data_IF_460757129640
#
_entry.id   IF_460757129640
#
_cell.length_a   1.000
_cell.length_b   1.000
_cell.length_c   1.000
_cell.angle_alpha   90.00
_cell.angle_beta   90.00
_cell.angle_gamma   90.00
#
_symmetry.space_group_name_H-M   'P 1'
#
loop_
_entity.id
_entity.type
_entity.pdbx_description
1 polymer ?
#
# COMPACT_ATOMS: atom_id res chain seq x y z
N UNK A 1 -1.77 -8.77 4.49
CA UNK A 1 -2.51 -7.75 4.02
C UNK A 1 -1.68 -6.61 5.52
N UNK A 2 -0.46 -5.50 4.41
CA UNK A 2 0.78 -4.88 5.26
C UNK A 2 0.36 -3.70 6.02
N UNK A 3 -0.88 -3.10 5.17
CA UNK A 3 -1.31 -1.94 5.50
C UNK A 3 -2.65 -1.89 6.13
N UNK A 4 -3.06 -2.77 6.94
CA UNK A 4 -4.08 -2.47 7.81
C UNK A 4 -4.46 -1.38 9.23
N UNK A 5 -3.23 -1.06 9.56
CA UNK A 5 -3.14 0.40 10.58
C UNK A 5 -3.22 1.42 9.35
N UNK A 6 -4.27 2.01 10.23
CA UNK A 6 -4.13 3.69 9.66
C UNK A 6 -3.22 4.48 9.63
N UNK A 7 -2.76 4.80 10.87
CA UNK A 7 -1.14 5.40 11.34
C UNK A 7 -0.38 4.65 9.87
N UNK A 8 -0.11 3.61 9.75
CA UNK A 8 0.98 2.84 9.15
C UNK A 8 0.36 3.25 7.15
N UNK A 9 -0.91 3.01 7.29
CA UNK A 9 -0.98 4.05 5.63
C UNK A 9 -0.83 5.05 5.66
N UNK A 10 -1.47 6.01 6.70
CA UNK A 10 -0.86 7.47 6.39
C UNK A 10 0.74 8.59 6.30
N UNK A 11 1.42 7.36 6.85
CA UNK A 11 2.60 7.13 7.11
C UNK A 11 3.05 6.92 5.56
N UNK A 12 2.68 5.79 5.11
CA UNK A 12 3.06 5.33 3.47
C UNK A 12 2.47 6.31 2.69
N UNK A 13 1.16 6.81 2.62
CA UNK A 13 0.95 7.38 1.66
C UNK A 13 1.51 9.02 1.92
N UNK A 14 2.43 9.51 3.37
CA UNK A 14 2.92 10.80 2.91
C UNK A 14 4.63 10.74 3.10
N UNK A 15 5.19 9.44 3.34
CA UNK A 15 6.68 9.56 3.31
C UNK A 15 7.49 8.43 1.53
N UNK A 16 6.36 7.39 1.26
CA UNK A 16 6.80 6.54 0.53
C UNK A 16 7.22 5.71 1.21
N UNK A 17 7.41 5.68 2.51
CA UNK A 17 7.94 4.62 3.56
C UNK A 17 7.06 3.50 4.03
N UNK A 18 7.25 2.45 3.90
CA UNK A 18 6.77 0.77 4.34
C UNK A 18 7.68 0.33 5.12
N UNK A 19 6.87 0.57 6.81
CA UNK A 19 8.23 -0.35 7.24
C UNK A 19 7.08 -1.42 8.06
N UNK A 20 7.19 -2.14 8.62
CA UNK A 20 6.33 -2.72 9.74
C UNK A 20 6.14 -2.52 10.80
N UNK A 21 5.15 -2.26 11.76
CA UNK A 21 5.30 -1.45 12.81
C UNK A 21 6.05 -2.10 13.74
N UNK A 22 6.27 -3.33 13.78
CA UNK A 22 6.88 -4.06 14.84
C UNK A 22 8.77 -3.14 15.46
N UNK A 23 9.25 -2.52 13.84
CA UNK A 23 10.04 -1.98 14.00
C UNK A 23 10.06 -0.74 15.14
N UNK A 24 9.03 0.33 15.46
CA UNK A 24 9.11 0.95 16.39
C UNK A 24 8.48 0.53 17.40
N UNK A 25 7.85 -0.50 17.00
CA UNK A 25 7.18 -1.11 19.07
C UNK A 25 8.55 -1.90 19.98
N UNK A 26 9.10 -2.53 18.66
CA UNK A 26 10.95 -2.89 19.53
C UNK A 26 11.85 -2.00 19.97
N UNK A 27 11.90 -0.13 19.69
CA UNK A 27 12.45 0.41 20.19
C UNK A 27 11.79 1.09 21.32
N UNK A 28 10.82 1.02 21.63
CA UNK A 28 9.37 1.68 23.28
C UNK A 28 10.38 1.06 23.81
N UNK A 29 11.05 0.03 24.03
CA UNK A 29 11.99 -0.90 25.04
C UNK A 29 13.10 -0.12 25.89
N UNK A 30 13.59 1.00 24.99
CA UNK A 30 15.16 1.53 24.91
C UNK A 30 14.61 2.77 26.00
N UNK A 31 15.75 2.72 27.10
CA UNK A 31 15.68 4.66 27.83
C UNK A 31 16.24 5.22 27.31
N UNK A 32 16.53 5.54 25.84
CA UNK A 32 17.25 6.00 25.43
C UNK A 32 16.42 7.47 24.88
N UNK A 33 16.79 8.65 23.90
CA UNK A 33 15.90 9.41 22.97
C UNK A 33 14.88 9.01 22.03
N UNK A 34 15.92 8.06 21.39
CA UNK A 34 14.85 6.87 20.16
C UNK A 34 13.93 6.64 21.21
N UNK A 35 13.86 5.31 22.45
CA UNK A 35 12.51 4.97 22.48
C UNK A 35 11.45 5.66 22.88
N UNK A 36 12.27 7.41 23.24
CA UNK A 36 11.27 8.34 23.94
C UNK A 36 10.56 8.73 22.36
N UNK A 37 11.30 8.73 21.66
CA UNK A 37 10.39 9.14 20.09
C UNK A 37 9.39 8.21 19.50
N UNK A 38 10.19 7.02 19.93
CA UNK A 38 9.49 5.37 19.45
C UNK A 38 7.88 5.24 20.27
N UNK A 39 7.86 5.57 21.81
CA UNK A 39 6.27 5.76 22.48
C UNK A 39 5.90 6.91 22.02
N UNK A 40 6.39 7.58 22.04
CA UNK A 40 5.60 9.18 21.26
C UNK A 40 4.62 8.86 20.28
N UNK A 41 5.61 7.87 19.03
CA UNK A 41 5.16 7.46 17.70
C UNK A 41 3.71 6.51 18.42
N UNK A 42 4.29 5.38 19.24
CA UNK A 42 3.09 4.37 19.34
C UNK A 42 2.08 5.49 19.85
N UNK A 43 2.22 5.71 20.76
CA UNK A 43 0.69 6.49 21.36
C UNK A 43 -0.03 7.95 20.44
N UNK A 44 0.71 8.63 19.35
CA UNK A 44 0.38 9.42 18.24
C UNK A 44 -0.44 8.33 17.14
N UNK A 45 0.07 7.24 17.03
CA UNK A 45 -0.68 6.12 15.96
C UNK A 45 -2.05 5.68 16.79
N UNK A 46 -1.73 5.06 17.92
CA UNK A 46 -2.83 4.48 18.48
C UNK A 46 -4.41 5.67 18.70
N UNK A 47 -3.55 7.33 18.68
CA UNK A 47 -4.68 8.08 18.86
C UNK A 47 -4.99 8.26 17.72
N UNK A 48 -4.37 8.26 16.59
CA UNK A 48 -4.92 8.81 15.27
C UNK A 48 -5.94 7.40 14.78
N UNK A 49 -5.40 6.51 14.83
CA UNK A 49 -6.63 5.27 14.60
C UNK A 49 -7.81 4.95 15.25
N UNK A 50 -8.00 5.34 16.69
CA UNK A 50 -8.98 5.95 16.96
C UNK A 50 -9.35 6.81 16.45
N UNK A 51 -9.17 7.82 16.39
CA UNK A 51 -9.89 9.07 15.51
C UNK A 51 -10.40 8.66 14.17
N UNK A 52 -9.83 8.11 13.89
CA UNK A 52 -9.88 7.55 12.26
C UNK A 52 -11.63 6.86 12.12
N UNK A 53 -11.34 6.20 13.34
CA UNK A 53 -12.88 5.60 13.87
C UNK A 53 -13.45 6.33 14.00
N UNK A 54 -13.71 6.84 15.10
CA UNK A 54 -14.51 8.44 15.50
C UNK A 54 -15.01 9.02 14.47
N UNK A 55 -14.01 9.49 13.18
CA UNK A 55 -14.41 10.17 12.47
C UNK A 55 -15.18 9.44 11.33
N UNK A 56 -15.18 8.17 11.26
CA UNK A 56 -16.11 7.21 10.03
C UNK A 56 -17.13 7.12 10.39
N UNK A 57 -17.39 6.65 11.81
CA UNK A 57 -18.84 6.78 13.03
C UNK A 57 -19.33 8.12 12.85
N UNK A 58 -18.82 9.57 12.67
CA UNK A 58 -19.39 10.64 12.55
C UNK A 58 -20.00 11.09 11.24
N UNK A 59 -19.06 10.46 9.69
CA UNK A 59 -19.49 10.36 8.74
C UNK A 59 -20.76 9.67 8.37
N UNK A 60 -20.80 8.45 9.02
CA UNK A 60 -21.68 7.25 8.91
C UNK A 60 -22.99 8.05 8.94
N UNK A 61 -23.66 8.49 10.71
CA UNK A 61 -24.11 9.15 11.15
C UNK A 61 -24.73 10.32 9.88
N UNK A 62 -23.97 11.11 10.23
CA UNK A 62 -24.38 12.39 8.59
C UNK A 62 -24.77 12.00 7.19
N UNK A 63 -24.34 10.68 7.12
CA UNK A 63 -24.73 10.13 5.84
C UNK A 63 -26.44 9.54 5.89
N UNK A 64 -26.29 8.68 6.99
CA UNK A 64 -27.71 8.57 7.53
C UNK A 64 -28.62 9.54 7.52
N UNK A 65 -28.45 9.99 8.15
CA UNK A 65 -29.02 11.51 8.30
C UNK A 65 -29.73 12.09 7.13
N UNK A 66 -28.64 12.50 6.32
CA UNK A 66 -29.19 12.93 5.31
C UNK A 66 -29.75 11.96 3.97
N UNK A 67 -29.45 10.66 4.01
CA UNK A 67 -30.68 10.13 3.51
C UNK A 67 -32.05 10.12 3.95
N UNK A 68 -32.01 9.89 4.93
CA UNK A 68 -33.43 9.73 6.23
C UNK A 68 -33.97 10.98 5.47
N UNK A 69 -33.53 12.56 5.67
CA UNK A 69 -34.10 13.75 4.99
C UNK A 69 -34.44 13.45 3.45
N UNK A 70 -33.57 13.04 2.44
CA UNK A 70 -33.98 13.02 1.44
C UNK A 70 -35.03 11.98 1.07
N UNK A 71 -35.12 11.20 1.73
CA UNK A 71 -36.36 10.09 1.47
C UNK A 71 -37.82 10.73 1.96
N UNK A 72 -37.85 11.08 3.33
CA UNK A 72 -38.91 12.38 3.86
C UNK A 72 -39.00 13.60 2.95
N UNK A 73 -38.79 13.64 2.38
CA UNK A 73 -38.38 14.59 0.73
C UNK A 73 -39.36 14.33 0.26
N UNK A 74 -38.73 13.14 -0.51
CA UNK A 74 -39.47 12.79 -1.70
C UNK A 74 -40.68 11.97 -1.36
N UNK A 75 -41.24 11.71 -0.04
CA UNK A 75 -42.13 11.45 0.92
C UNK A 75 -43.50 12.28 0.98
N UNK A 76 -43.00 13.56 0.43
CA UNK A 76 -43.78 14.89 1.11
C UNK A 76 -44.00 15.20 1.86
N UNK A 77 -43.57 14.40 3.40
CA UNK A 77 -43.77 14.37 4.76
C UNK A 77 -42.91 15.56 5.44
N UNK A 78 -43.44 16.62 6.64
CA UNK A 78 -42.93 17.75 7.00
C UNK A 78 -41.42 17.35 7.31
N UNK A 79 -40.74 17.89 7.12
CA UNK A 79 -39.00 18.42 7.25
C UNK A 79 -38.53 18.41 8.43
N UNK A 80 -38.25 17.59 9.09
CA UNK A 80 -37.69 17.79 10.37
C UNK A 80 -35.92 17.19 10.69
N UNK A 81 -35.65 17.79 10.17
CA UNK A 81 -33.94 17.36 10.42
C UNK A 81 -33.13 17.46 11.42
N UNK A 82 -34.08 16.59 12.07
CA UNK A 82 -33.50 16.57 13.94
C UNK A 82 -32.06 16.21 13.85
N UNK A 83 -31.21 17.22 15.01
CA UNK A 83 -29.98 16.44 15.09
C UNK A 83 -28.68 16.48 13.62
N UNK A 84 -29.09 17.40 12.89
CA UNK A 84 -28.13 17.19 11.67
C UNK A 84 -27.13 17.90 11.62
N UNK A 85 -27.72 19.75 12.48
CA UNK A 85 -26.31 20.68 12.56
C UNK A 85 -25.61 19.78 14.16
N UNK A 86 -25.94 18.91 15.12
CA UNK A 86 -25.69 18.22 16.03
C UNK A 86 -24.78 17.19 15.47
N UNK A 87 -24.75 16.29 14.21
CA UNK A 87 -24.06 15.07 13.46
C UNK A 87 -23.39 15.79 12.74
N UNK A 88 -23.58 17.28 11.72
CA UNK A 88 -22.28 18.08 11.19
C UNK A 88 -21.52 18.42 11.95
N UNK A 89 -21.80 18.90 13.16
CA UNK A 89 -20.76 19.57 14.17
C UNK A 89 -19.88 18.63 14.76
N UNK A 90 -19.90 17.34 15.48
CA UNK A 90 -19.33 16.15 15.40
C UNK A 90 -18.28 15.59 14.43
N UNK A 91 -18.69 15.81 13.13
CA UNK A 91 -18.24 15.21 11.99
C UNK A 91 -16.94 16.28 11.74
N UNK A 92 -17.44 17.57 11.88
CA UNK A 92 -16.23 18.33 11.57
C UNK A 92 -15.16 18.53 12.73
N UNK A 93 -15.78 18.39 14.21
CA UNK A 93 -14.89 18.36 15.33
C UNK A 93 -14.05 17.47 15.04
N UNK A 94 -14.42 15.58 14.98
CA UNK A 94 -13.78 14.73 14.31
C UNK A 94 -12.58 15.01 13.28
N UNK A 95 -13.18 15.56 12.64
CA UNK A 95 -12.72 15.83 10.97
C UNK A 95 -11.18 16.71 11.52
N UNK A 96 -11.44 18.32 12.08
CA UNK A 96 -10.33 18.81 12.95
C UNK A 96 -9.45 18.12 14.17
N UNK A 97 -9.65 17.08 14.64
CA UNK A 97 -9.08 16.13 15.47
C UNK A 97 -8.20 15.35 14.73
N UNK A 98 -8.37 14.50 13.50
CA UNK A 98 -8.11 13.78 12.76
C UNK A 98 -6.77 14.55 12.27
N UNK A 99 -6.94 15.51 11.93
CA UNK A 99 -5.96 16.66 10.56
C UNK A 99 -4.65 17.00 11.65
N UNK A 100 -5.30 17.25 12.93
CA UNK A 100 -4.30 17.45 13.91
C UNK A 100 -3.30 16.22 14.27
N UNK A 101 -3.81 14.90 14.91
CA UNK A 101 -3.09 13.75 14.84
C UNK A 101 -2.49 13.14 13.94
N UNK A 102 -2.98 13.00 12.44
CA UNK A 102 -2.22 13.37 11.43
C UNK A 102 -1.24 14.31 10.91
N UNK A 103 -0.68 15.14 11.21
CA UNK A 103 0.14 16.20 11.23
C UNK A 103 1.31 15.74 12.39
N UNK A 104 1.04 15.30 13.78
CA UNK A 104 1.91 15.23 14.96
C UNK A 104 2.08 13.75 14.72
N UNK A 105 1.54 12.74 13.93
CA UNK A 105 1.59 11.63 13.57
C UNK A 105 2.85 11.44 12.65
N UNK A 106 3.17 12.48 11.00
CA UNK A 106 4.29 12.69 10.65
C UNK A 106 5.54 12.67 10.86
N UNK A 107 5.26 13.89 12.21
CA UNK A 107 6.09 14.95 12.46
C UNK A 107 6.80 13.95 13.63
N UNK A 108 6.09 13.47 14.49
CA UNK A 108 6.84 11.99 15.40
C UNK A 108 7.68 11.21 14.85
N UNK A 109 7.04 10.65 13.29
CA UNK A 109 7.65 9.42 12.78
C UNK A 109 8.76 10.01 11.63
N UNK A 110 8.94 11.11 11.25
CA UNK A 110 10.00 11.39 10.46
C UNK A 110 11.27 12.26 11.65
N UNK A 111 10.75 12.53 13.18
CA UNK A 111 11.83 12.19 14.12
C UNK A 111 12.45 11.01 14.36
N UNK A 112 11.47 9.81 14.51
CA UNK A 112 12.30 9.12 14.82
C UNK A 112 12.99 8.29 13.42
N UNK A 113 12.18 8.34 12.61
CA UNK A 113 12.96 7.82 11.39
C UNK A 113 14.40 8.51 10.79
N UNK A 114 14.73 9.85 11.22
CA UNK A 114 15.47 10.42 11.49
C UNK A 114 17.18 9.93 12.85
N UNK A 115 16.39 9.55 13.79
CA UNK A 115 17.40 8.68 14.32
C UNK A 115 17.57 7.29 14.62
N UNK A 116 16.47 6.65 13.47
CA UNK A 116 16.56 5.24 13.19
C UNK A 116 16.95 4.50 11.82
N UNK A 117 18.18 5.09 11.23
CA UNK A 117 18.78 4.76 10.30
C UNK A 117 18.41 2.97 9.80
N UNK A 118 17.33 2.70 8.95
CA UNK A 118 17.11 1.23 8.84
C UNK A 118 17.79 1.40 7.74
N UNK A 119 18.59 -0.11 7.53
CA UNK A 119 19.79 -0.46 6.52
C UNK A 119 18.94 -0.51 5.65
N UNK A 120 19.06 0.24 3.99
CA UNK A 120 18.74 -0.55 2.62
C UNK A 120 19.23 -1.71 2.71
N UNK A 121 20.16 -2.87 3.30
CA UNK A 121 20.78 -3.57 2.84
C UNK A 121 19.90 -5.07 3.72
N UNK A 122 18.84 -5.00 4.07
CA UNK A 122 18.21 -6.22 4.76
C UNK A 122 17.61 -7.14 3.70
N UNK A 123 17.33 -8.68 4.14
CA UNK A 123 17.29 -8.98 3.27
C UNK A 123 16.09 -9.32 2.69
N UNK A 124 14.98 -8.13 3.13
CA UNK A 124 13.62 -8.11 3.27
C UNK A 124 13.19 -6.44 3.38
N UNK A 125 12.40 -5.95 2.13
CA UNK A 125 11.86 -4.49 1.50
C UNK A 125 10.61 -4.67 1.06
N UNK A 126 9.92 -3.11 1.70
CA UNK A 126 8.13 -3.38 1.23
C UNK A 126 8.28 -2.03 0.96
N UNK A 127 7.60 -1.94 -0.29
CA UNK A 127 7.27 -0.62 -0.96
C UNK A 127 6.16 -0.45 -1.96
N UNK A 128 5.46 0.78 -2.00
CA UNK A 128 4.16 1.24 -2.25
C UNK A 128 4.27 1.03 -4.09
N UNK A 129 3.41 0.21 -4.68
CA UNK A 129 3.47 0.03 -5.90
C UNK A 129 3.13 1.24 -6.53
N UNK A 130 2.52 2.36 -6.07
CA UNK A 130 1.81 3.68 -6.31
C UNK A 130 2.54 4.48 -5.40
N UNK A 131 3.14 5.58 -5.50
CA UNK A 131 4.35 6.38 -4.65
C UNK A 131 3.22 7.28 -4.31
N UNK A 132 2.78 7.74 -3.04
CA UNK A 132 1.59 8.29 -1.75
C UNK A 132 0.26 7.32 -2.27
N UNK A 133 -0.20 6.04 -2.52
CA UNK A 133 -0.82 5.76 -2.64
C UNK A 133 -0.82 4.03 -2.53
N UNK A 134 -1.01 4.29 -0.44
CA UNK A 134 -1.58 3.10 -0.12
C UNK A 134 -2.46 1.90 -0.83
N UNK A 135 -3.81 2.18 -0.93
CA UNK A 135 -5.10 1.59 -1.67
C UNK A 135 -4.52 0.89 -2.93
N UNK A 136 -3.19 0.86 -3.47
CA UNK A 136 -2.74 0.17 -4.85
C UNK A 136 -2.19 -0.91 -4.04
N UNK A 137 -1.52 -1.18 -2.70
CA UNK A 137 -1.00 -2.38 -2.42
C UNK A 137 0.47 -2.38 -2.34
N UNK A 138 1.28 -3.10 -1.91
CA UNK A 138 2.55 -2.88 -1.32
C UNK A 138 3.19 -4.47 -1.82
N UNK A 139 4.14 -4.15 -2.41
CA UNK A 139 5.27 -5.16 -2.86
C UNK A 139 6.25 -5.62 -1.62
N UNK A 140 6.30 -6.98 -0.81
CA UNK A 140 7.43 -7.54 -0.45
C UNK A 140 8.78 -7.68 -1.17
N UNK A 141 9.57 -6.79 -0.96
CA UNK A 141 10.66 -7.45 -1.70
C UNK A 141 12.10 -8.52 -0.88
N UNK A 142 12.36 -9.75 -1.05
CA UNK A 142 12.87 -10.50 -0.69
C UNK A 142 14.24 -10.99 -1.37
N UNK A 143 15.21 -10.80 -0.68
CA UNK A 143 16.61 -10.61 -1.49
C UNK A 143 17.26 -12.06 -1.88
N UNK A 144 17.57 -12.11 -2.90
CA UNK A 144 18.05 -13.70 -3.39
C UNK A 144 19.00 -13.14 -3.65
N UNK A 145 20.03 -12.05 -4.42
CA UNK A 145 21.30 -11.80 -5.11
C UNK A 145 21.69 -10.43 -4.56
N UNK A 146 22.51 -9.76 -4.26
CA UNK A 146 22.88 -8.50 -4.25
C UNK A 146 22.08 -7.53 -4.82
N UNK A 147 21.76 -7.78 -6.20
CA UNK A 147 20.62 -6.79 -7.07
C UNK A 147 19.37 -7.34 -7.38
N UNK A 148 19.32 -9.29 -7.14
CA UNK A 148 17.71 -9.38 -7.39
C UNK A 148 16.80 -9.54 -6.07
N UNK A 149 15.90 -9.11 -6.60
CA UNK A 149 14.81 -9.14 -5.50
C UNK A 149 13.65 -10.50 -6.07
N UNK A 150 12.99 -11.01 -5.23
CA UNK A 150 12.00 -11.90 -5.32
C UNK A 150 10.85 -10.94 -5.01
N UNK A 151 10.02 -10.77 -5.76
CA UNK A 151 8.42 -9.84 -5.85
C UNK A 151 7.36 -10.75 -5.20
N UNK A 152 6.68 -10.52 -3.88
CA UNK A 152 5.66 -10.87 -3.08
C UNK A 152 4.80 -9.57 -3.24
N UNK A 153 3.51 -9.67 -3.42
CA UNK A 153 2.46 -8.71 -3.54
C UNK A 153 1.26 -8.94 -2.32
N UNK A 154 1.11 -8.15 -1.58
CA UNK A 154 0.18 -8.25 -0.75
C UNK A 154 -1.78 -8.50 -1.04
N UNK A 155 -2.34 -8.40 -0.47
CA UNK A 155 -3.98 -8.72 -1.20
C UNK A 155 -4.64 -7.37 -1.88
N UNK A 156 -4.06 -6.46 -0.98
CA UNK A 156 -4.52 -4.91 -1.80
C UNK A 156 -3.83 -5.16 -3.29
N UNK A 157 -2.86 -5.37 -3.29
CA UNK A 157 -2.09 -5.41 -4.95
C UNK A 157 -2.77 -6.21 -5.43
N UNK A 158 -2.38 -7.81 -4.84
CA UNK A 158 -3.51 -8.77 -5.74
C UNK A 158 -4.56 -8.42 -6.29
N UNK A 159 -5.61 -7.61 -5.63
CA UNK A 159 -6.82 -6.96 -5.68
C UNK A 159 -7.03 -5.62 -6.88
N UNK A 160 -5.87 -5.23 -6.65
CA UNK A 160 -5.51 -3.79 -7.50
C UNK A 160 -5.65 -4.34 -9.01
N UNK A 161 -4.51 -5.44 -8.94
CA UNK A 161 -4.28 -5.82 -10.34
C UNK A 161 -5.07 -7.54 -11.13
N UNK A 162 -5.92 -7.45 -9.90
CA UNK A 162 -6.89 -8.52 -10.48
C UNK A 162 -6.07 -9.20 -10.66
N UNK A 163 -5.14 -10.37 -9.77
CA UNK A 163 -4.39 -11.12 -9.99
C UNK A 163 -4.88 -11.71 -8.64
N UNK A 164 -4.80 -13.39 -8.88
CA UNK A 164 -5.92 -14.31 -7.64
C UNK A 164 -4.95 -15.03 -6.84
N UNK A 165 -3.87 -14.57 -7.07
CA UNK A 165 -2.99 -15.46 -5.71
C UNK A 165 -2.03 -14.24 -4.80
N UNK A 166 -2.40 -13.73 -3.86
CA UNK A 166 -1.94 -12.89 -2.82
C UNK A 166 -0.46 -13.49 -2.13
N UNK A 167 0.50 -12.79 -1.58
CA UNK A 167 1.30 -13.24 -0.68
C UNK A 167 2.35 -14.34 -1.47
N UNK A 168 1.87 -14.31 -2.79
CA UNK A 168 2.71 -15.10 -3.26
C UNK A 168 3.75 -14.32 -4.51
N UNK A 169 5.30 -15.29 -4.34
CA UNK A 169 6.32 -15.10 -5.66
C UNK A 169 6.01 -15.10 -6.93
N UNK A 170 5.54 -13.95 -7.42
CA UNK A 170 4.91 -13.54 -8.45
C UNK A 170 6.31 -13.60 -9.84
N UNK A 171 8.01 -13.00 -9.32
CA UNK A 171 9.01 -12.95 -10.25
C UNK A 171 9.85 -12.48 -9.88
N UNK A 172 10.95 -11.76 -10.15
CA UNK A 172 12.36 -11.41 -9.84
C UNK A 172 12.35 -10.04 -10.32
N UNK A 173 13.02 -9.09 -9.95
CA UNK A 173 13.17 -8.28 -10.41
C UNK A 173 15.13 -7.74 -10.14
N UNK A 174 15.75 -7.65 -11.10
CA UNK A 174 17.13 -7.44 -10.99
C UNK A 174 17.63 -6.39 -11.35
N UNK A 175 18.28 -5.20 -10.59
CA UNK A 175 19.24 -4.10 -11.08
C UNK A 175 20.53 -4.47 -12.16
N UNK A 176 19.84 -3.62 -13.28
CA UNK A 176 20.92 -3.82 -14.48
C UNK A 176 20.97 -1.75 -14.90
N UNK A 177 22.14 -1.93 -15.42
CA UNK A 177 22.34 -0.87 -16.42
C UNK A 177 21.26 -1.08 -17.85
N UNK A 178 20.32 -0.48 -17.91
CA UNK A 178 19.87 1.04 -17.70
C UNK A 178 18.92 1.05 -16.58
N UNK A 179 18.35 -0.10 -16.13
CA UNK A 179 17.20 -0.22 -15.18
C UNK A 179 17.05 -1.13 -14.48
N UNK A 180 15.38 -1.39 -14.06
CA UNK A 180 15.10 -2.65 -13.49
C UNK A 180 15.00 -3.64 -14.11
N UNK A 181 15.01 -5.07 -14.22
CA UNK A 181 14.64 -5.87 -15.31
C UNK A 181 14.12 -6.84 -14.91
N UNK A 182 12.79 -6.89 -14.68
CA UNK A 182 11.43 -7.96 -14.48
C UNK A 182 11.61 -9.12 -15.19
N UNK A 183 11.72 -10.40 -14.26
CA UNK A 183 11.04 -11.77 -14.51
C UNK A 183 10.80 -12.58 -14.21
N UNK A 184 9.45 -12.84 -14.57
CA UNK A 184 8.46 -13.78 -14.04
C UNK A 184 8.60 -15.00 -14.41
N UNK A 185 8.22 -16.06 -13.22
CA UNK A 185 8.12 -17.09 -13.07
C UNK A 185 6.97 -17.88 -12.81
N UNK A 186 6.51 -19.00 -13.44
CA UNK A 186 5.25 -19.85 -13.59
C UNK A 186 5.25 -20.20 -12.06
N UNK A 187 6.30 -20.53 -11.35
CA UNK A 187 6.72 -21.41 -10.26
C UNK A 187 7.73 -21.00 -9.19
N UNK A 188 8.13 -20.73 -8.18
CA UNK A 188 9.04 -20.50 -7.30
C UNK A 188 10.43 -21.34 -7.35
N UNK A 189 10.14 -22.58 -8.39
CA UNK A 189 11.50 -23.74 -8.04
C UNK A 189 11.39 -23.22 -9.68
N UNK A 190 11.15 -23.04 -10.60
CA UNK A 190 11.39 -22.10 -11.69
C UNK A 190 12.20 -21.59 -12.04
N UNK A 191 13.08 -20.24 -10.98
CA UNK A 191 13.91 -19.68 -11.32
C UNK A 191 15.57 -21.00 -11.10
N UNK A 192 15.15 -21.78 -11.07
CA UNK A 192 16.86 -22.56 -11.15
C UNK A 192 16.52 -23.47 -12.32
N UNK A 193 15.35 -23.12 -13.18
CA UNK A 193 15.40 -24.60 -14.57
C UNK A 193 15.00 -24.24 -15.52
N UNK A 194 14.58 -24.37 -17.07
CA UNK A 194 14.98 -24.12 -18.29
C UNK A 194 14.51 -22.62 -18.85
N UNK A 195 14.27 -22.10 -19.94
CA UNK A 195 13.95 -20.91 -20.51
C UNK A 195 12.58 -21.10 -20.75
N UNK A 196 12.12 -22.33 -20.32
CA UNK A 196 10.16 -21.97 -20.56
C UNK A 196 9.03 -21.88 -19.99
N UNK A 197 10.10 -21.23 -18.71
CA UNK A 197 8.85 -21.23 -17.43
C UNK A 197 9.34 -19.93 -16.64
N UNK A 198 10.53 -19.10 -17.78
CA UNK A 198 11.25 -17.70 -17.48
C UNK A 198 10.57 -16.71 -18.78
N UNK A 199 9.86 -15.51 -18.14
CA UNK A 199 9.40 -14.72 -19.30
C UNK A 199 10.10 -13.29 -18.79
N UNK A 200 11.19 -13.12 -19.78
CA UNK A 200 12.25 -11.42 -19.46
C UNK A 200 11.07 -10.65 -19.82
N UNK A 201 10.99 -9.10 -18.72
CA UNK A 201 9.68 -7.82 -19.10
C UNK A 201 10.80 -6.95 -19.80
N UNK A 202 10.24 -6.23 -20.51
CA UNK A 202 10.88 -4.65 -20.72
C UNK A 202 11.41 -3.98 -19.26
N UNK A 203 12.81 -3.65 -19.66
CA UNK A 203 13.46 -2.49 -18.52
C UNK A 203 12.40 -1.50 -18.07
N UNK A 204 12.39 -1.32 -16.68
CA UNK A 204 12.06 -0.18 -16.42
C UNK A 204 13.00 0.75 -15.32
N UNK A 205 12.79 1.85 -15.78
CA UNK A 205 13.27 3.05 -15.30
C UNK A 205 13.12 2.62 -13.55
N UNK A 206 12.42 2.54 -12.78
CA UNK A 206 11.96 2.00 -11.63
C UNK A 206 11.74 0.94 -11.35
N UNK A 207 12.20 0.70 -9.54
CA UNK A 207 11.90 -0.78 -9.26
C UNK A 207 10.24 -0.58 -8.83
N UNK A 208 9.62 0.10 -8.43
CA UNK A 208 7.97 -0.02 -8.64
C UNK A 208 7.38 -0.30 -9.79
N UNK A 209 7.76 0.55 -10.74
CA UNK A 209 7.56 0.31 -12.39
C UNK A 209 7.63 -1.30 -12.69
N UNK A 210 8.88 -1.85 -12.48
CA UNK A 210 9.13 -3.16 -12.48
C UNK A 210 8.19 -3.76 -12.21
N UNK A 211 8.00 -3.76 -10.43
CA UNK A 211 7.12 -4.31 -9.96
C UNK A 211 6.05 -4.46 -10.19
N UNK A 212 4.97 -3.52 -11.20
CA UNK A 212 3.89 -3.13 -11.57
C UNK A 212 3.75 -4.28 -12.99
N UNK A 213 4.93 -4.04 -13.76
CA UNK A 213 5.22 -4.67 -15.01
C UNK A 213 4.97 -6.15 -14.43
N UNK A 214 5.68 -6.80 -13.76
CA UNK A 214 5.15 -8.34 -13.39
C UNK A 214 3.98 -8.49 -12.74
N UNK A 215 3.30 -7.57 -12.34
CA UNK A 215 1.38 -7.59 -11.78
C UNK A 215 0.68 -7.75 -12.78
N UNK A 216 1.15 -6.62 -13.88
CA UNK A 216 0.41 -6.60 -15.44
C UNK A 216 0.23 -7.51 -16.27
N UNK A 217 1.58 -8.13 -15.88
CA UNK A 217 1.77 -9.92 -16.64
C UNK A 217 1.13 -11.09 -16.22
N UNK A 218 0.96 -11.23 -14.75
CA UNK A 218 0.15 -12.26 -14.28
C UNK A 218 -1.37 -11.52 -14.09
N UNK A 219 -2.16 -10.29 -14.69
CA UNK A 219 -3.07 -9.68 -14.59
C UNK A 219 -3.16 -10.43 -16.21
N UNK A 220 -2.76 -10.29 -17.16
CA UNK A 220 -2.69 -10.90 -18.81
C UNK A 220 -2.52 -12.39 -19.20
N UNK A 221 -1.96 -12.80 -18.34
CA UNK A 221 -1.61 -14.15 -18.50
C UNK A 221 -2.85 -15.01 -17.70
N UNK A 222 -3.67 -14.33 -16.39
CA UNK A 222 -4.86 -15.03 -16.27
C UNK A 222 -5.78 -14.70 -16.96
N UNK A 223 -5.85 -13.75 -17.56
CA UNK A 223 -6.88 -13.37 -18.45
C UNK A 223 -7.61 -13.84 -19.30
N UNK A 224 -8.43 -14.17 -19.62
CA UNK A 224 -9.16 -15.09 -21.15
C UNK A 224 -8.14 -14.80 -22.75
N UNK A 225 -7.71 -13.78 -22.59
CA UNK A 225 -6.56 -13.20 -23.86
C UNK A 225 -5.09 -14.20 -23.86
N UNK A 226 -4.69 -14.55 -22.70
CA UNK A 226 -3.03 -15.19 -22.53
C UNK A 226 -2.89 -15.76 -24.00
N UNK A 227 -3.52 -17.03 -24.54
CA UNK A 227 -3.67 -17.83 -25.15
C UNK A 227 -2.48 -18.65 -25.26
N UNK A 228 -1.58 -18.96 -24.05
CA UNK A 228 -0.44 -19.72 -24.11
C UNK A 228 0.86 -18.68 -24.57
N UNK A 229 0.38 -17.15 -24.80
CA UNK A 229 1.64 -16.49 -25.57
C UNK A 229 3.18 -16.35 -24.81
N UNK A 230 3.83 -15.73 -25.32
CA UNK A 230 5.02 -14.86 -24.66
C UNK A 230 5.37 -13.60 -25.04
N UNK A 231 5.76 -13.11 -23.76
CA UNK A 231 6.28 -11.64 -23.88
C UNK A 231 6.41 -10.98 -25.60
N UNK A 232 7.40 -12.03 -26.22
CA UNK A 232 7.71 -11.39 -27.50
C UNK A 232 6.43 -11.97 -28.58
N UNK A 233 5.47 -12.44 -27.79
CA UNK A 233 4.20 -12.29 -28.94
C UNK A 233 3.07 -10.98 -28.61
N UNK A 234 3.00 -10.33 -27.89
CA UNK A 234 2.13 -8.96 -27.18
C UNK A 234 2.55 -8.28 -28.47
N UNK A 235 1.32 -7.50 -28.43
CA UNK A 235 0.97 -6.44 -29.42
C UNK A 235 2.26 -4.79 -28.51
N UNK A 236 2.58 -4.25 -29.68
CA UNK A 236 3.20 -3.02 -28.86
C UNK A 236 2.34 -2.47 -28.09
N UNK A 237 0.70 -1.92 -28.10
CA UNK A 237 0.21 -1.74 -27.34
C UNK A 237 -0.10 -2.35 -25.72
N UNK A 238 -0.13 -3.78 -25.82
CA UNK A 238 0.20 -4.39 -24.61
C UNK A 238 1.50 -4.50 -23.93
N UNK A 239 2.95 -4.16 -24.71
CA UNK A 239 3.77 -4.09 -24.30
C UNK A 239 3.86 -3.04 -23.61
N UNK A 240 3.40 -1.90 -24.08
CA UNK A 240 3.43 -0.56 -23.26
C UNK A 240 2.90 -0.51 -22.32
N UNK A 241 1.47 -1.28 -22.26
CA UNK A 241 0.69 -1.54 -20.84
C UNK A 241 1.81 -2.19 -19.59
N UNK A 242 2.60 -2.80 -20.16
CA UNK A 242 3.34 -3.46 -19.29
C UNK A 242 4.63 -2.97 -18.38
N UNK A 243 4.94 -1.68 -19.33
CA UNK A 243 5.97 -0.50 -18.61
C UNK A 243 4.88 0.95 -18.08
N UNK A 244 4.03 0.93 -18.20
CA UNK A 244 3.13 2.41 -17.43
C UNK A 244 3.18 2.05 -16.74
#
# INVERSE_FOLDING_TARGET
MFLTDPALRRIAAETNDVLPERLWRHDTATRDPLGDLARILHATAREFTDSTTVLDRALDRLGVLADTTRRGLAARADLHAAGYHQALTDALTARERHIALGAMLLTVYRAWRHHRPVPGDGDERHLLLYAGDPTRGVATLRRQEPRTWLVIPDAEAATAFDIPYPDRIVGEVTEAEPGWTPTAYTAAPHHRTPAGMTYPLPVCDDLASACRSLLRWWHLRHSDTWRSRTPDQLTPAELAHLTS
#
